data_IF_297756855894
#
_entry.id   IF_297756855894
#
_cell.length_a   1.000
_cell.length_b   1.000
_cell.length_c   1.000
_cell.angle_alpha   90.00
_cell.angle_beta   90.00
_cell.angle_gamma   90.00
#
_symmetry.space_group_name_H-M   'P 1'
#
loop_
_entity.id
_entity.type
_entity.pdbx_description
1 polymer ?
#
# COMPACT_ATOMS: atom_id res chain seq x y z
N UNK A 1 -15.99 -20.94 -5.50
CA UNK A 1 -16.14 -19.63 -4.90
C UNK A 1 -15.57 -18.71 -5.19
N UNK A 2 -15.28 -17.59 -6.05
CA UNK A 2 -14.54 -16.16 -6.11
C UNK A 2 -14.47 -15.56 -4.65
N UNK A 3 -13.90 -15.40 -4.29
CA UNK A 3 -13.21 -15.00 -3.09
C UNK A 3 -13.55 -13.31 -3.53
N UNK A 4 -15.15 -12.76 -2.95
CA UNK A 4 -15.25 -11.67 -3.52
C UNK A 4 -14.23 -10.45 -2.70
N UNK A 5 -13.52 -10.91 -1.38
CA UNK A 5 -12.95 -10.15 -0.74
C UNK A 5 -11.55 -10.16 -0.74
N UNK A 6 -10.64 -8.98 -1.06
CA UNK A 6 -9.06 -8.87 -1.52
C UNK A 6 -8.96 -8.29 0.16
N UNK A 7 -7.75 -9.31 0.38
CA UNK A 7 -6.96 -9.07 2.21
C UNK A 7 -5.83 -8.24 1.37
N UNK A 8 -5.69 -7.34 1.90
CA UNK A 8 -4.09 -6.37 1.78
C UNK A 8 -3.72 -5.88 3.17
N UNK A 9 -1.84 -6.07 3.04
CA UNK A 9 -1.49 -5.69 4.02
C UNK A 9 -0.06 -4.91 3.67
N UNK A 10 0.06 -3.63 4.10
CA UNK A 10 1.01 -2.73 4.00
C UNK A 10 1.95 -2.92 5.03
N UNK A 11 3.07 -3.10 4.90
CA UNK A 11 4.22 -2.72 6.12
C UNK A 11 5.11 -2.32 5.60
N UNK A 12 5.90 -1.71 7.08
CA UNK A 12 7.13 -0.38 6.89
C UNK A 12 7.72 -0.33 8.64
N UNK A 13 8.53 0.44 7.83
CA UNK A 13 8.73 1.71 9.78
C UNK A 13 8.32 2.04 9.78
N UNK A 14 7.46 2.16 11.52
CA UNK A 14 7.16 3.45 11.90
C UNK A 14 7.50 4.97 11.48
N UNK A 15 6.79 5.88 10.62
CA UNK A 15 7.28 7.11 9.96
C UNK A 15 6.98 6.69 8.31
N UNK A 16 6.93 5.65 7.76
CA UNK A 16 6.96 5.83 6.39
C UNK A 16 5.85 5.88 5.85
N UNK A 17 5.12 6.24 6.59
CA UNK A 17 3.59 6.59 5.93
C UNK A 17 2.15 5.38 5.71
N UNK A 18 2.51 3.98 6.43
CA UNK A 18 1.79 3.14 6.53
C UNK A 18 0.28 3.70 6.59
N UNK A 19 -0.01 4.12 7.69
CA UNK A 19 -1.49 4.26 7.83
C UNK A 19 -1.88 5.76 6.87
N UNK A 20 -1.34 6.12 6.53
CA UNK A 20 -1.55 7.38 5.50
C UNK A 20 -2.55 6.35 3.91
N UNK A 21 -1.39 5.45 3.45
CA UNK A 21 -1.69 4.97 2.30
C UNK A 21 -3.08 4.20 3.10
N UNK A 22 -3.32 3.31 3.86
CA UNK A 22 -4.07 2.75 4.51
C UNK A 22 -5.62 3.51 4.31
N UNK A 23 -5.23 4.84 4.77
CA UNK A 23 -6.29 5.54 4.61
C UNK A 23 -7.17 5.75 3.51
N UNK A 24 -5.81 6.45 2.82
CA UNK A 24 -6.21 6.55 1.07
C UNK A 24 -6.88 5.68 0.35
N UNK A 25 -6.42 4.19 0.35
CA UNK A 25 -7.30 3.12 -0.05
C UNK A 25 -8.67 3.21 0.46
N UNK A 26 -8.98 3.48 1.37
CA UNK A 26 -10.24 3.11 2.59
C UNK A 26 -11.26 4.38 2.21
N UNK A 27 -10.51 5.76 1.77
CA UNK A 27 -11.38 6.40 1.06
C UNK A 27 -11.91 6.37 -0.60
N UNK A 28 -10.74 5.83 -0.88
CA UNK A 28 -11.07 5.92 -2.31
C UNK A 28 -12.33 4.33 -2.88
N UNK A 29 -12.09 3.34 -1.81
CA UNK A 29 -13.31 2.61 -1.39
C UNK A 29 -14.62 3.44 -1.19
N UNK A 30 -14.61 3.94 -0.65
CA UNK A 30 -15.77 4.86 -0.61
C UNK A 30 -16.39 5.38 -1.80
N UNK A 31 -15.51 6.02 -2.40
CA UNK A 31 -15.82 7.02 -3.72
C UNK A 31 -16.65 5.73 -4.90
N UNK A 32 -15.72 4.77 -4.67
CA UNK A 32 -16.71 3.89 -5.83
C UNK A 32 -17.01 2.71 -4.90
N UNK A 33 -18.11 3.47 -3.78
CA UNK A 33 -18.99 2.36 -3.66
C UNK A 33 -18.70 0.92 -3.01
N UNK A 34 -17.15 0.62 -3.03
CA UNK A 34 -16.91 -0.45 -2.22
C UNK A 34 -17.19 -0.67 -0.39
N UNK A 35 -17.38 -1.86 -0.02
CA UNK A 35 -16.89 -2.03 1.15
C UNK A 35 -15.86 -1.80 1.83
N UNK A 36 -15.14 -1.43 2.87
CA UNK A 36 -14.13 -1.49 3.11
C UNK A 36 -13.75 -1.31 5.12
N UNK A 37 -12.67 -2.26 5.11
CA UNK A 37 -12.29 -1.99 6.61
C UNK A 37 -10.79 -2.30 6.85
N UNK A 38 -10.35 -1.57 7.87
CA UNK A 38 -8.89 -1.86 8.18
C UNK A 38 -8.58 -1.48 9.63
N UNK A 39 -7.63 -2.36 9.72
CA UNK A 39 -6.99 -2.45 11.02
C UNK A 39 -5.18 -1.59 11.21
N UNK A 40 -5.31 -1.11 12.37
CA UNK A 40 -3.99 -0.62 11.90
C UNK A 40 -3.17 -1.40 13.62
N UNK A 41 -1.56 -1.86 13.21
CA UNK A 41 -1.12 -2.26 14.65
C UNK A 41 0.42 -1.69 14.57
N UNK A 42 1.17 -0.83 15.57
CA UNK A 42 1.94 -0.77 15.68
C UNK A 42 3.15 -1.84 16.84
N UNK A 43 4.43 -2.22 16.33
CA UNK A 43 5.23 -2.74 17.35
C UNK A 43 5.42 -2.55 18.55
N UNK A 44 6.00 -3.24 19.71
CA UNK A 44 6.34 -2.54 20.90
C UNK A 44 7.46 -1.55 21.10
N UNK A 45 8.19 -1.59 19.87
CA UNK A 45 9.43 -0.58 20.18
C UNK A 45 8.81 0.75 19.36
N UNK A 46 9.28 1.50 20.02
CA UNK A 46 8.95 3.04 20.09
C UNK A 46 9.31 3.64 19.15
N UNK A 47 10.32 3.52 18.26
CA UNK A 47 11.24 4.07 17.00
C UNK A 47 11.53 2.89 16.63
N UNK A 48 11.62 2.70 14.93
CA UNK A 48 12.00 1.80 13.74
C UNK A 48 11.43 0.81 13.94
N UNK A 49 10.58 0.21 14.95
CA UNK A 49 9.17 -0.89 15.28
C UNK A 49 8.59 -1.13 13.79
N UNK A 50 8.31 -2.37 13.64
CA UNK A 50 7.78 -2.25 12.17
C UNK A 50 5.78 -2.02 12.38
N UNK A 51 5.55 -1.28 11.35
CA UNK A 51 4.25 -0.97 11.55
C UNK A 51 4.01 -1.29 10.31
N UNK A 52 2.25 -1.99 10.32
CA UNK A 52 1.35 -2.64 9.51
C UNK A 52 0.18 -1.81 9.72
N UNK A 53 -0.99 -2.23 8.46
CA UNK A 53 -1.86 -1.99 8.32
C UNK A 53 -2.76 -2.99 7.32
N UNK A 54 -3.41 -3.45 7.79
CA UNK A 54 -4.62 -5.05 6.82
C UNK A 54 -5.63 -3.71 6.54
N UNK A 55 -6.17 -4.14 5.41
CA UNK A 55 -7.41 -3.67 4.98
C UNK A 55 -8.49 -4.86 4.16
N UNK A 56 -9.78 -5.11 4.02
CA UNK A 56 -10.30 -5.20 3.16
C UNK A 56 -11.33 -4.82 2.75
N UNK A 57 -11.18 -5.18 1.01
CA UNK A 57 -11.48 -4.69 0.32
C UNK A 57 -12.66 -5.12 -0.44
N UNK A 58 -14.21 -5.51 -0.34
CA UNK A 58 -14.89 -6.04 -1.14
C UNK A 58 -16.17 -4.99 -1.73
N UNK A 59 -17.14 -5.87 -2.64
CA UNK A 59 -18.28 -5.51 -3.23
C UNK A 59 -19.38 -5.83 -2.72
N UNK A 60 -19.41 -6.56 -1.31
CA UNK A 60 -20.33 -6.62 -0.45
C UNK A 60 -19.60 -6.79 1.10
N UNK A 61 -20.70 -6.76 1.74
CA UNK A 61 -20.60 -6.54 3.08
C UNK A 61 -19.56 -7.38 4.11
N UNK A 62 -18.20 -6.97 4.53
CA UNK A 62 -17.06 -7.60 5.22
C UNK A 62 -17.72 -8.26 6.50
N UNK A 63 -18.09 -9.21 6.56
CA UNK A 63 -18.07 -9.91 8.07
C UNK A 63 -16.98 -9.75 9.57
N UNK A 64 -16.08 -10.15 9.06
CA UNK A 64 -15.21 -9.85 9.92
C UNK A 64 -13.70 -8.65 9.45
N UNK A 65 -13.46 -7.95 10.21
CA UNK A 65 -11.89 -7.29 9.92
C UNK A 65 -10.75 -7.84 9.70
N UNK A 66 -10.70 -9.20 10.23
CA UNK A 66 -9.27 -9.98 10.25
C UNK A 66 -8.71 -9.84 9.27
N UNK A 67 -7.72 -10.08 9.22
CA UNK A 67 -6.68 -10.37 7.77
C UNK A 67 -5.13 -11.42 8.23
N UNK A 68 -5.71 -12.74 8.62
CA UNK A 68 -4.34 -13.60 8.44
C UNK A 68 -3.98 -13.88 7.51
N UNK A 69 -4.27 -14.44 6.22
CA UNK A 69 -3.73 -14.24 5.25
C UNK A 69 -3.86 -13.65 3.78
N UNK A 70 -3.19 -12.26 4.06
CA UNK A 70 -3.41 -11.29 2.88
C UNK A 70 -2.72 -11.47 1.54
N UNK A 71 -4.48 -11.84 0.39
CA UNK A 71 -3.79 -11.47 -1.11
C UNK A 71 -2.88 -10.62 -1.69
N UNK A 72 -2.65 -9.49 -1.02
CA UNK A 72 -1.85 -8.43 -1.81
C UNK A 72 -0.65 -7.87 -0.84
N UNK A 73 0.31 -7.52 -0.88
CA UNK A 73 1.56 -7.07 -0.11
C UNK A 73 1.77 -5.83 -0.87
N UNK A 74 1.75 -4.42 0.25
CA UNK A 74 2.44 -3.23 -0.19
C UNK A 74 3.72 -3.16 0.84
N UNK A 75 5.03 -3.74 0.68
CA UNK A 75 6.30 -3.71 1.40
C UNK A 75 6.97 -2.50 1.22
N UNK A 76 7.28 -1.92 2.31
CA UNK A 76 8.03 -0.62 1.98
C UNK A 76 9.66 -0.95 2.49
N UNK A 77 9.95 -2.20 3.13
CA UNK A 77 10.71 -2.27 3.76
C UNK A 77 11.50 -3.87 4.01
N UNK A 78 12.84 -4.36 4.35
CA UNK A 78 13.20 -5.77 4.17
C UNK A 78 12.91 -6.10 5.24
N UNK A 79 13.27 -5.71 6.62
CA UNK A 79 12.43 -6.51 7.48
C UNK A 79 10.79 -6.51 7.79
N UNK A 80 10.11 -6.08 6.97
CA UNK A 80 8.33 -6.62 6.71
C UNK A 80 8.66 -7.58 6.01
N UNK A 81 9.77 -7.63 4.72
CA UNK A 81 9.46 -8.61 3.83
C UNK A 81 9.71 -10.14 4.74
N UNK A 82 10.76 -10.04 5.42
CA UNK A 82 11.35 -10.93 5.99
C UNK A 82 10.11 -11.40 6.95
N UNK A 83 9.04 -10.48 8.18
CA UNK A 83 8.32 -10.98 8.57
C UNK A 83 6.76 -11.55 8.24
N UNK A 84 6.42 -10.99 6.85
CA UNK A 84 5.24 -11.24 6.17
C UNK A 84 5.31 -12.10 5.06
N UNK A 85 6.32 -12.79 4.60
CA UNK A 85 6.20 -12.83 3.53
C UNK A 85 5.17 -14.45 3.44
N UNK A 86 6.03 -15.49 4.72
CA UNK A 86 5.34 -16.39 4.94
C UNK A 86 3.55 -16.43 5.15
N UNK A 87 3.18 -15.38 5.70
CA UNK A 87 1.86 -15.05 6.05
C UNK A 87 0.83 -14.81 4.75
N UNK A 88 1.52 -14.52 3.35
CA UNK A 88 0.85 -14.38 2.52
C UNK A 88 0.19 -15.48 1.82
N UNK A 89 -0.74 -15.22 1.40
CA UNK A 89 -1.73 -16.29 0.49
C UNK A 89 -1.08 -16.95 -0.24
N UNK A 90 -1.29 -17.94 -0.79
CA UNK A 90 -1.04 -18.92 -2.08
C UNK A 90 -1.48 -17.65 -3.27
N UNK A 91 -0.60 -17.81 -4.09
CA UNK A 91 -0.50 -16.47 -5.58
C UNK A 91 -0.68 -15.34 -4.95
N UNK A 92 -0.14 -14.96 -3.98
CA UNK A 92 -0.87 -13.66 -3.76
C UNK A 92 0.97 -12.93 -4.46
N UNK A 93 -0.18 -11.32 -4.54
CA UNK A 93 0.96 -10.26 -5.14
C UNK A 93 1.61 -9.40 -4.09
N UNK A 94 3.01 -9.28 -4.45
CA UNK A 94 3.65 -8.37 -3.38
C UNK A 94 4.17 -7.52 -4.30
N UNK A 95 4.45 -6.03 -4.02
CA UNK A 95 4.50 -4.86 -3.93
C UNK A 95 5.47 -4.46 -3.70
N UNK A 96 6.55 -4.97 -3.57
CA UNK A 96 7.59 -4.13 -3.34
C UNK A 96 8.80 -2.92 -3.35
N UNK A 97 9.10 -2.17 -2.71
CA UNK A 97 9.89 -1.00 -2.72
C UNK A 97 11.52 -1.74 -2.93
N UNK A 98 12.26 -1.66 -4.35
CA UNK A 98 13.29 -2.32 -4.78
C UNK A 98 14.39 -1.22 -4.16
N UNK A 99 13.62 -0.24 -3.51
CA UNK A 99 15.55 0.47 -2.62
C UNK A 99 15.43 0.05 -1.62
N UNK A 100 14.69 -0.72 -0.98
CA UNK A 100 14.82 -0.55 0.88
C UNK A 100 14.61 -2.71 0.62
N UNK A 101 13.94 -3.42 -0.51
CA UNK A 101 13.92 -4.43 -0.43
C UNK A 101 15.35 -5.37 -1.21
N UNK A 102 16.27 -5.97 -0.56
CA UNK A 102 17.44 -6.37 -1.18
C UNK A 102 17.21 -7.90 -1.37
N UNK A 103 16.25 -8.38 -1.53
CA UNK A 103 16.56 -9.92 -1.91
C UNK A 103 15.20 -10.33 -2.32
N UNK A 104 15.46 -11.50 -3.34
CA UNK A 104 13.88 -11.85 -4.10
C UNK A 104 13.27 -12.69 -2.44
N UNK A 105 12.41 -12.74 -3.24
CA UNK A 105 10.96 -13.83 -2.56
C UNK A 105 11.61 -14.83 -2.30
N UNK A 106 11.16 -15.84 -1.30
CA UNK A 106 12.07 -17.00 -1.07
C UNK A 106 10.45 -18.01 -1.58
N UNK A 107 9.10 -17.68 -1.52
CA UNK A 107 8.23 -18.41 -1.95
C UNK A 107 8.04 -18.21 -3.77
N UNK A 108 7.64 -19.00 -4.18
CA UNK A 108 7.95 -19.27 -5.78
C UNK A 108 6.51 -19.04 -6.21
N UNK A 109 5.47 -18.62 -5.39
CA UNK A 109 4.39 -19.32 -5.67
C UNK A 109 3.59 -18.01 -5.39
N UNK A 110 4.52 -16.62 -5.06
CA UNK A 110 3.87 -14.94 -5.16
C UNK A 110 5.00 -14.73 -6.05
N UNK A 111 4.10 -13.38 -6.60
CA UNK A 111 4.02 -12.46 -7.42
C UNK A 111 5.11 -11.63 -7.30
N UNK A 112 6.20 -11.01 -7.24
CA UNK A 112 6.92 -9.64 -7.69
C UNK A 112 6.61 -8.62 -8.19
N UNK A 113 5.99 -7.21 -7.88
CA UNK A 113 5.93 -5.91 -8.50
C UNK A 113 6.71 -5.23 -7.99
N UNK A 114 8.16 -5.21 -8.79
CA UNK A 114 8.95 -4.17 -8.06
C UNK A 114 8.96 -2.61 -8.40
N UNK A 115 9.13 -2.07 -7.38
CA UNK A 115 9.29 -0.11 -7.65
C UNK A 115 10.11 0.36 -6.69
N UNK A 116 11.01 1.01 -7.95
CA UNK A 116 12.03 1.85 -6.80
C UNK A 116 11.04 3.21 -6.51
N UNK A 117 10.17 2.84 -4.96
CA UNK A 117 9.91 3.52 -4.69
C UNK A 117 10.51 5.10 -3.82
N UNK A 118 11.23 4.79 -3.01
CA UNK A 118 12.54 5.82 -2.35
C UNK A 118 12.75 6.59 -3.25
N UNK A 119 13.68 5.86 -4.30
CA UNK A 119 14.64 7.42 -5.48
C UNK A 119 13.70 7.54 -6.14
N UNK A 120 12.34 7.22 -6.34
CA UNK A 120 11.41 8.04 -6.91
C UNK A 120 10.77 9.23 -6.69
N UNK A 121 10.68 8.37 -5.29
CA UNK A 121 10.09 9.65 -4.46
C UNK A 121 10.76 11.01 -3.75
N UNK A 122 12.43 10.67 -3.90
CA UNK A 122 13.71 11.45 -3.22
C UNK A 122 14.17 12.55 -5.10
N UNK A 123 13.64 12.00 -6.29
CA UNK A 123 13.40 12.79 -7.57
C UNK A 123 12.15 14.11 -7.26
N UNK A 124 11.03 13.46 -6.69
CA UNK A 124 10.19 14.64 -6.51
C UNK A 124 11.00 15.65 -5.47
N UNK A 125 11.83 15.08 -4.48
CA UNK A 125 12.70 16.09 -3.60
C UNK A 125 11.68 15.82 -2.56
N UNK A 126 11.09 14.77 -1.91
CA UNK A 126 10.14 14.31 -1.06
C UNK A 126 10.14 12.97 -0.32
N UNK A 127 11.43 12.14 -0.30
CA UNK A 127 11.51 10.78 0.24
C UNK A 127 10.18 10.01 1.11
N UNK A 128 9.34 10.76 1.82
CA UNK A 128 8.29 10.64 2.81
C UNK A 128 7.17 10.23 1.84
N UNK A 129 7.09 10.21 0.27
CA UNK A 129 5.77 10.07 -0.66
C UNK A 129 6.40 8.68 -1.13
N UNK A 130 7.40 8.08 -0.79
CA UNK A 130 7.53 6.95 -1.35
C UNK A 130 6.50 5.55 -1.07
N UNK A 131 5.68 5.86 -0.10
CA UNK A 131 4.70 4.96 0.59
C UNK A 131 3.46 5.44 -0.43
N UNK A 132 3.52 6.46 -1.17
CA UNK A 132 2.53 6.81 -2.35
C UNK A 132 2.90 6.65 -3.88
N UNK A 133 4.22 6.49 -3.88
CA UNK A 133 4.48 5.52 -4.96
C UNK A 133 3.84 4.31 -5.04
N UNK A 134 4.74 3.55 -4.00
CA UNK A 134 4.10 2.07 -4.04
C UNK A 134 2.44 2.19 -4.01
N UNK A 135 1.85 2.90 -3.78
CA UNK A 135 0.33 2.81 -3.56
C UNK A 135 -0.14 2.95 -4.90
N UNK A 136 0.81 3.64 -6.09
CA UNK A 136 0.64 3.98 -7.16
C UNK A 136 0.71 2.58 -8.45
N UNK A 137 2.27 2.01 -8.00
CA UNK A 137 2.33 0.79 -8.23
C UNK A 137 0.82 -0.63 -8.06
N UNK A 138 0.62 -0.04 -6.64
CA UNK A 138 -0.12 -1.25 -6.32
C UNK A 138 -1.82 -1.26 -7.22
N UNK A 139 -1.98 0.70 -6.93
CA UNK A 139 -3.84 0.31 -8.24
C UNK A 139 -3.21 0.24 -9.56
N UNK A 140 -2.03 0.00 -10.34
CA UNK A 140 -1.58 -0.47 -11.95
C UNK A 140 -1.52 -1.70 -11.49
N UNK A 141 -1.24 -2.28 -10.68
CA UNK A 141 -0.80 -3.92 -10.76
C UNK A 141 -2.42 -4.72 -10.41
N UNK A 142 -2.80 -4.18 -9.19
CA UNK A 142 -4.13 -5.19 -9.21
C UNK A 142 -5.61 -4.59 -9.89
N UNK A 143 -5.53 -3.05 -10.49
CA UNK A 143 -6.99 -2.87 -11.10
C UNK A 143 -7.86 -2.44 -9.73
N UNK A 144 -7.87 -2.55 -8.30
CA UNK A 144 -8.85 -3.27 -8.09
C UNK A 144 -9.76 -1.65 -7.74
N UNK A 145 -8.77 -0.40 -7.75
CA UNK A 145 -9.26 0.59 -7.38
C UNK A 145 -8.50 1.49 -8.51
N UNK A 146 -9.14 2.67 -8.84
CA UNK A 146 -9.12 3.52 -10.19
C UNK A 146 -8.46 4.79 -9.34
N UNK A 147 -6.64 4.78 -10.44
CA UNK A 147 -6.14 5.75 -9.73
C UNK A 147 -6.31 7.38 -9.61
N UNK A 148 -7.72 7.83 -10.06
CA UNK A 148 -8.84 9.17 -10.03
C UNK A 148 -8.95 9.18 -8.80
N UNK A 149 -9.86 7.61 -8.21
CA UNK A 149 -9.92 7.85 -6.89
C UNK A 149 -9.19 8.05 -5.67
N UNK A 150 -7.85 7.40 -5.96
CA UNK A 150 -6.84 7.67 -4.82
C UNK A 150 -6.74 9.18 -4.93
N UNK A 151 -6.20 9.53 -5.96
CA UNK A 151 -6.10 10.84 -6.15
C UNK A 151 -7.08 12.01 -5.60
N UNK A 152 -8.43 11.63 -5.62
CA UNK A 152 -9.57 12.58 -4.92
C UNK A 152 -9.18 12.33 -3.38
N UNK A 153 -8.84 10.99 -2.89
CA UNK A 153 -8.70 10.88 -1.71
C UNK A 153 -7.54 11.70 -1.53
N UNK A 154 -6.26 12.12 -1.89
CA UNK A 154 -4.99 12.35 -1.72
C UNK A 154 -5.75 14.31 -1.25
N UNK A 155 -6.81 14.93 -2.43
CA UNK A 155 -7.30 15.87 -2.65
C UNK A 155 -7.90 16.34 -1.88
N UNK A 156 -8.76 15.14 -0.66
CA UNK A 156 -9.39 16.11 0.45
C UNK A 156 -8.63 15.48 1.88
N UNK A 157 -7.70 14.95 1.88
CA UNK A 157 -7.04 14.48 2.95
C UNK A 157 -6.01 15.87 3.31
N UNK A 158 -5.48 16.45 1.85
CA UNK A 158 -4.42 17.62 2.21
C UNK A 158 -5.60 18.97 1.89
N UNK A 159 -6.60 18.70 1.87
CA UNK A 159 -7.23 20.22 1.09
C UNK A 159 -7.13 21.54 2.01
N UNK A 160 -7.28 21.12 3.59
CA UNK A 160 -6.71 21.76 4.52
C UNK A 160 -5.53 22.11 4.89
N UNK A 161 -4.44 21.99 4.31
CA UNK A 161 -2.89 21.58 4.89
C UNK A 161 -1.81 22.13 4.00
N UNK A 162 -2.10 22.69 2.82
CA UNK A 162 -1.09 22.52 1.62
C UNK A 162 -1.67 22.53 0.29
N UNK A 163 -1.69 22.89 -0.21
CA UNK A 163 -2.13 22.28 -2.22
C UNK A 163 -0.80 21.87 -2.51
N UNK A 164 0.01 22.28 -2.41
CA UNK A 164 1.92 21.69 -2.51
C UNK A 164 1.95 20.38 -2.38
N UNK A 165 1.25 20.00 -0.89
CA UNK A 165 1.29 18.70 -0.13
C UNK A 165 0.70 17.68 -0.72
N UNK A 166 -0.48 18.41 -1.50
CA UNK A 166 -1.84 17.04 -2.47
C UNK A 166 -0.96 17.10 -3.82
N UNK A 167 -0.06 18.35 -4.22
CA UNK A 167 0.49 18.18 -5.36
C UNK A 167 1.45 16.71 -5.77
N UNK A 168 2.32 17.16 -4.57
CA UNK A 168 3.55 16.61 -4.58
C UNK A 168 3.19 14.62 -4.51
N UNK A 169 2.22 14.49 -3.33
CA UNK A 169 1.26 13.11 -3.17
C UNK A 169 0.96 12.76 -4.89
N UNK A 170 -0.12 13.57 -5.58
CA UNK A 170 -0.27 13.44 -6.41
C UNK A 170 0.55 12.89 -7.72
N UNK A 171 1.60 13.55 -7.66
CA UNK A 171 2.80 13.54 -8.97
C UNK A 171 3.64 12.12 -8.16
N UNK A 172 3.82 11.42 -7.19
CA UNK A 172 4.30 10.51 -6.76
C UNK A 172 3.25 9.00 -7.04
N UNK A 173 1.96 9.39 -6.83
CA UNK A 173 0.88 8.08 -7.08
C UNK A 173 1.25 7.97 -8.49
N UNK A 174 1.29 9.32 -9.76
CA UNK A 174 0.82 8.59 -11.18
C UNK A 174 2.74 8.42 -11.22
N UNK A 175 3.90 8.43 -10.77
CA UNK A 175 5.05 7.81 -10.94
C UNK A 175 5.10 7.04 -10.91
N UNK A 176 4.61 5.91 -9.67
CA UNK A 176 4.58 4.94 -9.28
C UNK A 176 3.32 4.21 -9.86
N UNK A 177 2.61 4.70 -10.46
CA UNK A 177 1.77 3.68 -11.25
C UNK A 177 1.97 3.77 -12.80
N UNK A 178 2.59 4.94 -13.16
CA UNK A 178 3.66 4.69 -14.47
C UNK A 178 4.76 3.84 -14.49
N UNK A 179 5.48 3.78 -13.40
CA UNK A 179 6.63 2.50 -13.48
C UNK A 179 6.48 1.31 -13.38
N UNK A 180 5.23 1.08 -13.32
CA UNK A 180 5.12 -0.55 -13.07
C UNK A 180 3.95 -0.73 -14.18
N UNK A 181 5.48 -0.97 -15.18
CA UNK A 181 4.62 -1.89 -16.87
C UNK A 181 4.24 -3.18 -16.53
#
# INVERSE_FOLDING_TARGET
MSNKEKKIIIAGFGGQGIVLAGNLIARACIFENKHVTGMVAYGAEMRGGTAKATIIISDEEIASPIVETPDIGIILNQPSLDRYEDDMAKNALMVLNSSLVKRELKRKDLTAAMVDATHLAEELGNARVANIVALGAFVKKTGLLKLESIAQAIDELFAQKKAVMAQINKQALLKGYEYCR
#
